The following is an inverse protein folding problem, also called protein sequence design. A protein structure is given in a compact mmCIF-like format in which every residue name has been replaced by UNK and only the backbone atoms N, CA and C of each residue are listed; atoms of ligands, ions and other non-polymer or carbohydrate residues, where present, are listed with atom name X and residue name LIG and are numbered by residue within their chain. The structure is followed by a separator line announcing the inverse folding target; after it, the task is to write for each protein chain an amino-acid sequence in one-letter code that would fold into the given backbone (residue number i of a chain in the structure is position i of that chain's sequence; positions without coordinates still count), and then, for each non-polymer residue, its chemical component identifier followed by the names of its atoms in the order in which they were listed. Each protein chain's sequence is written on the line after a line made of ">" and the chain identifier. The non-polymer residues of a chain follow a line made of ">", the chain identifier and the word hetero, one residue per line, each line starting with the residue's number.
data_IF_011480991240
#
_entry.id   IF_011480991240
#
_cell.length_a   1.000
_cell.length_b   1.000
_cell.length_c   1.000
_cell.angle_alpha   90.00
_cell.angle_beta   90.00
_cell.angle_gamma   90.00
#
_symmetry.space_group_name_H-M   'P 1'
#
loop_
_entity.id
_entity.type
_entity.pdbx_description
1 polymer ?
#
# COMPACT_ATOMS: atom_id res chain seq x y z
N UNK A 1 -1.98 6.29 -18.62
CA UNK A 1 -0.56 6.13 -17.23
C UNK A 1 -1.29 7.31 -16.03
N UNK A 2 -2.27 8.04 -15.99
CA UNK A 2 -3.16 8.09 -14.95
C UNK A 2 -3.87 6.93 -14.27
N UNK A 3 -4.62 6.10 -15.09
CA UNK A 3 -4.85 5.10 -14.23
C UNK A 3 -4.02 4.26 -13.13
N UNK A 4 -2.71 3.97 -13.64
CA UNK A 4 -1.57 3.54 -12.63
C UNK A 4 -1.24 4.52 -11.47
N UNK A 5 -0.96 5.70 -11.64
CA UNK A 5 -0.60 6.50 -10.96
C UNK A 5 -1.69 6.08 -10.28
N UNK A 6 -2.83 6.83 -10.42
CA UNK A 6 -4.51 6.68 -9.70
C UNK A 6 -4.54 5.47 -8.66
N UNK A 7 -4.23 4.03 -9.10
CA UNK A 7 -3.43 2.97 -7.99
C UNK A 7 -2.57 2.58 -7.58
N UNK A 8 -1.54 3.36 -7.65
CA UNK A 8 -0.46 3.89 -6.48
C UNK A 8 -0.69 4.42 -5.55
N UNK A 9 -1.22 5.54 -5.80
CA UNK A 9 -1.75 6.10 -4.94
C UNK A 9 -2.78 5.58 -3.87
N UNK A 10 -3.26 5.45 -4.30
CA UNK A 10 -4.65 4.15 -3.66
C UNK A 10 -4.06 2.95 -2.78
N UNK A 11 -2.90 2.52 -3.33
CA UNK A 11 -2.05 1.29 -2.29
C UNK A 11 -1.20 2.12 -1.40
N UNK A 12 -0.39 3.44 -1.74
CA UNK A 12 0.41 4.27 -0.72
C UNK A 12 -0.96 4.70 0.52
N UNK A 13 -2.20 5.40 0.51
CA UNK A 13 -3.28 5.86 0.96
C UNK A 13 -3.74 4.38 1.94
N UNK A 14 -4.05 3.34 1.15
CA UNK A 14 -4.49 1.66 2.03
C UNK A 14 -3.10 1.51 3.17
N UNK A 15 -1.83 1.82 2.67
CA UNK A 15 -0.82 1.16 3.83
C UNK A 15 -0.58 2.12 4.69
N UNK A 16 -0.59 3.80 4.18
CA UNK A 16 -0.63 4.78 5.89
C UNK A 16 -1.88 4.37 6.50
N UNK A 17 -2.89 4.14 6.32
CA UNK A 17 -3.91 3.89 7.06
C UNK A 17 -4.10 2.22 7.34
N UNK A 18 -3.63 1.65 7.32
CA UNK A 18 -3.70 0.27 7.59
C UNK A 18 -2.45 0.31 8.91
N UNK A 19 -1.57 1.26 8.33
CA UNK A 19 -0.30 1.49 9.16
C UNK A 19 -0.78 2.25 11.27
N UNK A 20 -1.93 3.55 10.28
CA UNK A 20 -2.34 4.39 11.52
C UNK A 20 -3.35 3.46 12.22
N UNK A 21 -4.11 2.49 11.31
CA UNK A 21 -5.28 1.59 12.48
C UNK A 21 -4.41 0.69 13.43
N UNK A 22 -2.92 0.20 13.01
CA UNK A 22 -2.26 -0.72 13.81
C UNK A 22 -1.70 -0.33 14.87
N UNK A 23 -0.96 1.14 14.99
CA UNK A 23 -0.42 2.16 15.83
C UNK A 23 -1.40 2.11 16.31
N UNK A 24 -3.01 2.43 16.60
CA UNK A 24 -3.84 3.18 17.58
C UNK A 24 -4.80 1.80 17.98
N UNK A 25 -4.37 0.53 17.54
CA UNK A 25 -5.50 -1.02 17.78
C UNK A 25 -4.48 -1.17 19.20
N UNK A 26 -5.71 -1.15 20.16
CA UNK A 26 -4.98 -1.81 21.81
C UNK A 26 -5.01 -3.24 21.82
N UNK A 27 -6.06 -3.74 20.85
CA UNK A 27 -5.64 -5.17 20.74
C UNK A 27 -4.80 -5.82 19.48
N UNK A 28 -4.38 -6.96 20.36
CA UNK A 28 -2.70 -7.22 19.64
C UNK A 28 -3.19 -8.36 18.00
N UNK A 29 -4.62 -8.73 18.19
CA UNK A 29 -4.78 -9.11 17.23
C UNK A 29 -4.89 -8.79 15.98
N UNK A 30 -5.56 -7.04 16.20
CA UNK A 30 -5.86 -6.22 15.19
C UNK A 30 -4.74 -5.65 14.71
N UNK A 31 -4.11 -5.69 15.60
CA UNK A 31 -2.63 -4.72 15.06
C UNK A 31 -2.02 -5.74 14.26
N UNK A 32 -1.87 -6.59 14.24
CA UNK A 32 -1.07 -7.40 13.45
C UNK A 32 -1.91 -8.02 12.40
N UNK A 33 -3.34 -7.97 12.30
CA UNK A 33 -4.34 -8.22 10.83
C UNK A 33 -3.45 -6.64 10.14
N UNK A 34 -3.89 -5.87 10.77
CA UNK A 34 -3.47 -4.70 10.16
C UNK A 34 -1.92 -4.71 9.38
N UNK A 35 -1.07 -4.62 9.83
CA UNK A 35 0.30 -4.65 9.70
C UNK A 35 1.04 -5.33 8.44
N UNK A 36 -0.59 -6.48 8.84
CA UNK A 36 0.09 -7.84 7.90
C UNK A 36 -0.54 -7.39 6.38
N UNK A 37 -1.57 -6.49 6.70
CA UNK A 37 -2.78 -5.61 5.49
C UNK A 37 -1.53 -4.76 4.92
N UNK A 38 -1.25 -3.81 5.37
CA UNK A 38 -0.42 -3.00 5.43
C UNK A 38 1.01 -3.38 4.41
N UNK A 39 1.85 -4.26 4.78
CA UNK A 39 2.61 -5.08 4.17
C UNK A 39 2.12 -5.26 2.52
N UNK A 40 0.90 -6.08 2.72
CA UNK A 40 0.15 -6.61 1.03
C UNK A 40 0.35 -5.35 0.62
N UNK A 41 -0.25 -4.07 0.88
CA UNK A 41 -0.46 -2.91 0.06
C UNK A 41 0.97 -2.53 -0.04
N UNK A 42 1.73 -2.10 0.56
CA UNK A 42 3.05 -1.94 0.20
C UNK A 42 3.88 -2.78 -0.79
N UNK A 43 3.52 -3.70 -0.99
CA UNK A 43 3.91 -4.60 -2.32
C UNK A 43 3.23 -4.36 -3.38
N UNK A 44 2.32 -4.42 -3.25
CA UNK A 44 1.35 -3.97 -4.90
C UNK A 44 1.73 -2.26 -5.11
N UNK A 45 2.03 -1.74 -4.07
CA UNK A 45 2.44 -0.33 -4.34
C UNK A 45 4.53 -0.42 -5.16
N UNK A 46 4.84 -1.09 -4.50
CA UNK A 46 6.10 -1.58 -5.25
C UNK A 46 6.10 -1.79 -7.02
N UNK A 47 5.05 -2.82 -6.79
CA UNK A 47 4.88 -3.68 -8.26
C UNK A 47 4.43 -2.68 -8.74
N UNK A 48 3.59 -1.74 -8.44
CA UNK A 48 2.71 -0.66 -9.35
C UNK A 48 3.77 0.38 -10.07
N UNK A 49 4.80 0.74 -8.85
CA UNK A 49 6.18 1.55 -9.61
C UNK A 49 6.63 1.02 -10.15
N UNK A 50 7.20 -0.08 -10.07
CA UNK A 50 7.64 -0.80 -11.69
C UNK A 50 6.72 -0.52 -12.65
N UNK A 51 6.07 -1.14 -12.70
CA UNK A 51 5.01 -1.37 -14.02
C UNK A 51 5.04 0.40 -14.83
N UNK A 52 4.86 1.30 -13.66
CA UNK A 52 4.60 2.84 -14.34
C UNK A 52 5.86 3.12 -14.48
N UNK A 53 7.28 2.78 -14.09
CA UNK A 53 8.84 2.43 -14.58
C UNK A 53 8.60 2.01 -16.11
N UNK A 54 8.07 1.20 -16.07
CA UNK A 54 8.48 -0.02 -17.35
C UNK A 54 7.52 0.84 -18.36
N UNK A 55 6.71 1.29 -17.89
CA UNK A 55 5.58 2.27 -19.16
C UNK A 55 6.06 3.81 -19.39
N UNK A 56 7.21 4.42 -18.98
CA UNK A 56 7.99 5.21 -19.12
C UNK A 56 9.26 5.33 -19.66
N UNK A 57 9.98 4.29 -19.94
CA UNK A 57 11.02 4.01 -20.78
C UNK A 57 10.83 3.32 -22.14
N UNK A 58 9.63 3.06 -22.19
CA UNK A 58 9.25 2.67 -23.55
C UNK A 58 8.52 3.21 -24.17
#
# INVERSE_FOLDING_TARGET
>A
MTEHQDRLERFETLTAECELIAKLATDSAKREFYLKLAGHYYQLANDMRQVIASKAAA
#
